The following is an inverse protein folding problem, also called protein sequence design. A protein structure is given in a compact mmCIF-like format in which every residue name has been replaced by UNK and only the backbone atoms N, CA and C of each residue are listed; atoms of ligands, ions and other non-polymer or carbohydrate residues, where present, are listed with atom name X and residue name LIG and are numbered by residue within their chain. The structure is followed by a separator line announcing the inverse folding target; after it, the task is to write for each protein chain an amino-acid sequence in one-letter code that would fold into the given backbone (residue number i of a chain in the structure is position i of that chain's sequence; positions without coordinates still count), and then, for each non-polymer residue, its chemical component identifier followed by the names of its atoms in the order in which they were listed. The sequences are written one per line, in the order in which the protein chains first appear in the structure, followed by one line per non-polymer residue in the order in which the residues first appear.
data_IF_079654504135
#
_entry.id   IF_079654504135
#
_cell.length_a   1.000
_cell.length_b   1.000
_cell.length_c   1.000
_cell.angle_alpha   90.00
_cell.angle_beta   90.00
_cell.angle_gamma   90.00
#
_symmetry.space_group_name_H-M   'P 1'
#
loop_
_entity.id
_entity.type
_entity.pdbx_description
1 polymer ?
#
# COMPACT_ATOMS: atom_id res chain seq x y z
N UNK A 1 5.01 18.19 10.80
CA UNK A 1 6.20 17.41 9.81
C UNK A 1 5.23 16.06 9.15
N UNK A 2 5.38 15.56 8.05
CA UNK A 2 4.21 14.67 7.49
C UNK A 2 4.66 13.57 7.44
N UNK A 3 3.70 12.83 8.05
CA UNK A 3 4.29 11.18 8.45
C UNK A 3 4.70 10.77 7.17
N UNK A 4 4.02 10.59 6.19
CA UNK A 4 4.69 9.89 5.15
C UNK A 4 5.96 10.20 4.46
N UNK A 5 6.04 11.88 4.72
CA UNK A 5 7.56 12.30 4.35
C UNK A 5 8.67 11.38 5.31
N UNK A 6 8.49 11.98 6.49
CA UNK A 6 9.16 11.32 7.65
C UNK A 6 9.85 9.26 7.14
N UNK A 7 8.54 8.86 7.23
CA UNK A 7 8.20 7.95 6.93
C UNK A 7 9.68 7.17 6.13
N UNK A 8 9.45 7.91 4.95
CA UNK A 8 10.49 7.60 3.74
C UNK A 8 11.75 8.09 3.78
N UNK A 9 11.75 8.77 3.99
CA UNK A 9 13.42 9.76 4.22
C UNK A 9 14.32 9.04 5.55
N UNK A 10 13.04 8.16 6.43
CA UNK A 10 13.81 7.47 7.59
C UNK A 10 14.52 6.27 6.72
N UNK A 11 13.58 5.32 5.98
CA UNK A 11 13.52 3.93 4.87
C UNK A 11 14.53 4.43 4.23
N UNK A 12 14.66 5.35 3.19
CA UNK A 12 15.70 5.59 2.40
C UNK A 12 17.10 6.07 2.93
N UNK A 13 16.95 6.13 4.60
CA UNK A 13 18.21 5.76 4.73
C UNK A 13 19.35 4.80 5.39
N UNK A 14 18.60 3.71 5.58
CA UNK A 14 18.71 2.18 5.80
C UNK A 14 18.89 1.62 4.40
N UNK A 15 18.69 2.07 2.98
CA UNK A 15 18.99 1.24 2.26
C UNK A 15 20.44 1.65 1.50
N UNK A 16 21.22 0.39 0.86
CA UNK A 16 22.30 0.43 0.75
C UNK A 16 22.28 1.41 -0.96
N UNK A 17 23.30 1.13 -0.96
CA UNK A 17 23.59 1.82 -2.71
C UNK A 17 23.02 1.38 -3.94
N UNK A 18 22.94 0.61 -3.34
CA UNK A 18 21.53 -0.09 -4.53
C UNK A 18 20.42 -0.09 -4.27
N UNK A 19 19.84 0.43 -3.71
CA UNK A 19 18.30 0.74 -2.93
C UNK A 19 17.94 -0.42 -2.54
N UNK A 20 18.76 -0.86 -2.53
CA UNK A 20 18.62 -2.82 -1.03
C UNK A 20 18.56 -2.36 0.69
N UNK A 21 17.46 -3.04 0.95
CA UNK A 21 17.09 -3.47 2.17
C UNK A 21 16.92 -4.54 2.65
N UNK A 22 18.36 -4.83 3.36
CA UNK A 22 18.34 -6.22 4.34
C UNK A 22 16.93 -6.26 5.58
N UNK A 23 16.34 -7.31 5.30
CA UNK A 23 14.82 -7.80 6.09
C UNK A 23 15.56 -9.18 6.59
N UNK A 24 14.67 -9.32 7.69
CA UNK A 24 14.46 -10.02 8.72
C UNK A 24 12.90 -10.78 8.35
N UNK A 25 12.57 -12.03 7.69
CA UNK A 25 11.16 -12.42 8.02
C UNK A 25 10.61 -13.82 8.56
N UNK A 26 10.10 -14.43 8.49
CA UNK A 26 9.68 -15.58 9.55
C UNK A 26 10.73 -16.97 9.67
N UNK A 27 10.52 -17.36 10.44
CA UNK A 27 11.83 -18.37 11.11
C UNK A 27 13.24 -17.46 11.19
N UNK A 28 13.30 -16.23 11.36
CA UNK A 28 14.70 -15.51 11.56
C UNK A 28 15.33 -15.72 9.85
N UNK A 29 14.48 -15.99 9.08
CA UNK A 29 15.56 -15.51 7.24
C UNK A 29 15.74 -14.11 7.01
N UNK A 30 16.95 -14.06 6.66
CA UNK A 30 17.03 -12.86 6.07
C UNK A 30 17.30 -12.77 4.92
N UNK A 31 16.84 -11.79 4.15
CA UNK A 31 16.68 -11.40 2.49
C UNK A 31 17.11 -9.94 2.61
N UNK A 32 17.41 -10.01 1.40
CA UNK A 32 17.46 -8.56 0.69
C UNK A 32 16.51 -8.65 -0.02
N UNK A 33 15.87 -6.97 -0.04
CA UNK A 33 14.91 -6.62 -1.02
C UNK A 33 14.86 -5.28 -1.76
N UNK A 34 14.56 -5.35 -3.22
CA UNK A 34 14.23 -3.59 -3.79
C UNK A 34 13.49 -2.59 -3.45
N UNK A 35 13.99 -1.75 -3.27
CA UNK A 35 13.44 -0.18 -3.15
C UNK A 35 13.13 0.50 -4.23
N UNK A 36 12.09 0.77 -4.75
CA UNK A 36 12.11 1.44 -6.19
C UNK A 36 11.00 2.93 -5.93
N UNK A 37 11.53 4.22 -5.83
CA UNK A 37 10.49 5.21 -5.63
C UNK A 37 10.57 5.97 -6.97
N UNK A 38 9.33 6.01 -7.49
CA UNK A 38 9.56 7.01 -9.02
C UNK A 38 9.03 8.47 -8.50
N UNK A 39 9.97 9.33 -9.43
CA UNK A 39 9.60 10.94 -9.60
C UNK A 39 8.17 10.98 -8.92
N UNK A 40 8.06 12.58 -8.67
CA UNK A 40 6.89 12.93 -8.19
C UNK A 40 5.55 13.16 -9.24
N UNK A 41 4.95 12.89 -8.96
CA UNK A 41 3.74 13.40 -9.91
C UNK A 41 3.60 14.76 -10.27
N UNK A 42 3.66 15.08 -11.39
CA UNK A 42 2.67 16.36 -12.26
C UNK A 42 1.60 16.72 -11.59
N UNK A 43 1.40 18.17 -11.94
CA UNK A 43 0.01 18.22 -11.81
C UNK A 43 -0.77 17.84 -12.93
N UNK A 44 -0.56 17.83 -14.22
CA UNK A 44 -1.11 16.93 -15.20
C UNK A 44 -1.09 15.29 -14.92
N UNK A 45 -0.48 14.54 -14.15
CA UNK A 45 -0.90 13.44 -14.11
C UNK A 45 -1.83 13.68 -12.83
N UNK A 46 -1.79 14.19 -11.82
CA UNK A 46 -3.16 14.60 -11.28
C UNK A 46 -4.31 14.54 -11.71
N UNK A 47 -4.03 15.95 -12.17
CA UNK A 47 -5.77 16.08 -13.15
C UNK A 47 -6.38 15.21 -13.59
N UNK A 48 -5.72 13.98 -14.41
CA UNK A 48 -5.90 12.69 -15.22
C UNK A 48 -7.01 11.91 -14.29
N UNK A 49 -7.17 12.61 -12.32
CA UNK A 49 -7.75 11.13 -11.51
C UNK A 49 -9.19 11.81 -11.47
N UNK A 50 -10.65 11.66 -12.26
CA UNK A 50 -11.63 11.34 -12.31
C UNK A 50 -12.28 11.59 -10.93
N UNK A 51 -11.54 11.24 -9.60
CA UNK A 51 -12.15 11.33 -8.39
C UNK A 51 -11.12 11.96 -7.25
N UNK A 52 -11.97 12.40 -6.42
CA UNK A 52 -10.81 12.77 -4.73
C UNK A 52 -10.06 12.05 -3.93
N UNK A 53 -8.92 12.47 -4.07
CA UNK A 53 -7.82 11.48 -3.34
C UNK A 53 -7.66 11.81 -1.70
N UNK A 54 -7.48 10.93 -0.96
CA UNK A 54 -7.57 11.01 0.25
C UNK A 54 -6.06 12.06 0.51
N UNK A 55 -5.61 13.18 1.25
CA UNK A 55 -4.73 14.01 1.24
C UNK A 55 -3.28 13.45 1.18
N UNK A 56 -3.34 12.23 2.38
CA UNK A 56 -1.97 11.74 2.92
C UNK A 56 -1.65 10.90 1.44
N UNK A 57 -2.49 10.41 1.11
CA UNK A 57 -2.09 9.62 -0.66
C UNK A 57 -1.76 10.27 -1.56
N UNK A 58 -2.60 11.62 -1.78
CA UNK A 58 -1.97 13.09 -2.99
C UNK A 58 -0.37 13.23 -2.14
N UNK A 59 -0.59 13.41 -0.79
CA UNK A 59 1.10 13.72 -0.44
C UNK A 59 2.32 12.36 -0.97
N UNK A 60 2.06 11.33 -0.57
CA UNK A 60 2.56 10.10 -1.29
C UNK A 60 2.74 10.40 -2.98
N UNK A 61 2.11 10.37 -4.01
CA UNK A 61 1.75 10.91 -5.11
C UNK A 61 3.14 12.13 -5.45
N UNK A 62 2.76 13.31 -4.58
CA UNK A 62 3.96 14.41 -5.01
C UNK A 62 5.13 14.10 -4.72
N UNK A 63 5.52 12.90 -3.85
CA UNK A 63 6.67 12.65 -3.40
C UNK A 63 7.49 11.71 -4.28
N UNK A 64 6.46 10.72 -4.80
CA UNK A 64 6.51 9.33 -5.42
C UNK A 64 5.14 9.29 -6.14
N UNK A 65 5.51 9.39 -7.35
CA UNK A 65 4.40 8.60 -8.26
C UNK A 65 4.69 7.41 -8.81
N UNK A 66 4.04 6.44 -7.47
CA UNK A 66 3.96 5.12 -7.64
C UNK A 66 5.30 4.42 -7.48
N UNK A 67 6.04 3.27 -7.48
CA UNK A 67 7.09 2.13 -7.39
C UNK A 67 6.96 1.48 -6.56
N UNK A 68 7.97 0.24 -6.11
CA UNK A 68 7.92 -0.92 -6.15
C UNK A 68 8.88 -1.16 -4.44
N UNK A 69 7.96 -2.00 -3.99
CA UNK A 69 8.52 -2.23 -2.56
C UNK A 69 8.67 -3.05 -1.99
N UNK A 70 9.72 -3.56 -1.44
CA UNK A 70 9.55 -5.06 -0.80
C UNK A 70 9.83 -6.27 -2.35
N UNK A 71 10.39 -6.24 -3.14
CA UNK A 71 10.47 -6.80 -4.34
C UNK A 71 12.14 -7.58 -3.91
N UNK A 72 11.61 -8.81 -4.27
CA UNK A 72 12.83 -9.80 -4.29
C UNK A 72 13.85 -9.27 -5.76
N UNK A 73 14.88 -8.95 -5.37
CA UNK A 73 16.11 -8.68 -6.62
C UNK A 73 16.38 -9.45 -7.58
N UNK A 74 15.42 -10.64 -7.32
CA UNK A 74 14.95 -11.63 -8.13
C UNK A 74 13.75 -11.78 -8.77
N UNK A 75 12.93 -10.57 -9.02
CA UNK A 75 11.85 -10.15 -9.19
C UNK A 75 10.87 -10.94 -8.49
N UNK A 76 9.71 -10.48 -8.06
CA UNK A 76 8.48 -10.67 -7.65
C UNK A 76 8.53 -10.42 -6.29
N UNK A 77 7.10 -10.91 -5.63
CA UNK A 77 6.70 -11.11 -4.25
C UNK A 77 6.80 -9.85 -3.56
N UNK A 78 6.87 -8.30 -3.93
CA UNK A 78 6.72 -7.29 -3.61
C UNK A 78 5.19 -6.81 -3.60
N UNK A 79 5.13 -5.46 -3.22
CA UNK A 79 4.23 -4.47 -3.49
C UNK A 79 4.06 -3.29 -4.16
N UNK A 80 4.20 -3.26 -5.50
CA UNK A 80 3.78 -2.37 -6.58
C UNK A 80 2.94 -1.47 -6.21
N UNK A 81 3.13 0.45 -6.03
CA UNK A 81 2.71 0.95 -5.89
C UNK A 81 2.49 2.14 -7.09
N UNK A 82 0.62 2.04 -7.47
CA UNK A 82 0.95 2.49 -8.69
C UNK A 82 0.83 3.80 -8.45
N UNK A 83 0.84 4.17 -10.24
CA UNK A 83 0.98 5.43 -11.00
C UNK A 83 -0.47 5.80 -11.24
N UNK A 84 -0.71 7.22 -10.99
CA UNK A 84 -1.90 7.76 -11.70
C UNK A 84 -2.53 6.85 -12.95
N UNK A 85 -1.69 6.90 -14.09
CA UNK A 85 -2.00 5.88 -15.79
C UNK A 85 -2.22 4.56 -15.32
N UNK A 86 -1.30 3.77 -14.29
CA UNK A 86 -2.12 2.04 -13.74
C UNK A 86 -3.02 2.07 -13.09
N UNK A 87 -3.55 3.55 -12.67
CA UNK A 87 -4.23 3.32 -11.54
C UNK A 87 -5.78 3.46 -12.55
N UNK A 88 -5.63 4.27 -13.48
CA UNK A 88 -6.92 4.33 -14.39
C UNK A 88 -6.75 3.35 -15.40
N UNK A 89 -5.38 2.38 -15.95
CA UNK A 89 -5.82 1.43 -16.24
C UNK A 89 -6.18 -0.37 -16.32
N UNK A 90 -6.00 -0.30 -14.39
CA UNK A 90 -6.95 -1.10 -13.63
C UNK A 90 -8.51 -0.50 -13.75
N UNK A 91 -8.81 0.37 -13.59
CA UNK A 91 -10.42 1.18 -13.48
C UNK A 91 -10.73 0.92 -14.82
N UNK A 92 -10.49 -0.03 -16.19
CA UNK A 92 -10.78 0.03 -17.41
C UNK A 92 -10.72 -1.44 -17.57
N UNK A 93 -10.25 -2.22 -16.98
CA UNK A 93 -10.48 -3.57 -16.95
C UNK A 93 -12.10 -4.03 -16.75
N UNK A 94 -12.95 -4.55 -18.15
CA UNK A 94 -13.90 -4.58 -17.29
C UNK A 94 -14.09 -5.85 -16.39
N UNK A 95 -14.89 -5.70 -15.45
CA UNK A 95 -15.12 -5.98 -13.81
C UNK A 95 -14.97 -5.30 -13.31
N UNK A 96 -13.65 -4.36 -12.73
CA UNK A 96 -13.85 -2.63 -11.95
C UNK A 96 -14.91 -1.61 -12.42
N UNK A 97 -15.83 -2.38 -13.32
CA UNK A 97 -17.12 -1.00 -13.50
C UNK A 97 -18.03 -1.48 -12.69
N UNK A 98 -18.10 -2.40 -11.74
CA UNK A 98 -19.18 -3.02 -10.89
C UNK A 98 -18.43 -2.18 -9.60
N UNK A 99 -17.06 -1.68 -9.41
CA UNK A 99 -16.63 -0.92 -8.12
C UNK A 99 -17.34 0.49 -7.58
N UNK A 100 -17.33 1.05 -6.62
CA UNK A 100 -18.36 2.17 -6.94
C UNK A 100 -17.00 3.28 -7.36
N UNK A 101 -17.75 4.28 -7.79
CA UNK A 101 -16.78 5.12 -8.80
C UNK A 101 -15.64 6.01 -7.94
N UNK A 102 -15.82 6.07 -6.45
CA UNK A 102 -14.29 6.55 -5.94
C UNK A 102 -13.86 5.80 -5.36
N UNK A 103 -13.73 3.95 -5.78
CA UNK A 103 -13.19 3.15 -5.41
C UNK A 103 -12.09 2.81 -6.27
N UNK A 104 -10.61 2.54 -5.99
CA UNK A 104 -10.28 2.39 -6.70
C UNK A 104 -8.35 2.00 -6.36
N UNK A 105 -8.08 1.16 -6.79
CA UNK A 105 -6.73 0.18 -6.72
C UNK A 105 -5.49 1.39 -6.16
N UNK A 106 -4.66 1.43 -5.20
CA UNK A 106 -3.76 2.42 -5.23
C UNK A 106 -2.26 1.47 -4.92
N UNK A 107 -2.48 -0.08 -4.59
CA UNK A 107 -1.30 -0.91 -4.89
C UNK A 107 -1.82 -2.59 -5.42
N UNK A 108 -0.65 -3.16 -6.06
CA UNK A 108 -0.71 -4.67 -6.45
C UNK A 108 0.31 -5.33 -6.02
N UNK A 109 0.12 -6.60 -5.38
CA UNK A 109 0.86 -7.50 -4.88
C UNK A 109 0.65 -8.76 -4.17
N UNK A 110 1.19 -9.50 -3.38
CA UNK A 110 0.42 -10.75 -2.81
C UNK A 110 -0.20 -11.43 -3.08
N UNK A 111 0.33 -12.21 -4.24
CA UNK A 111 -0.94 -12.91 -4.80
C UNK A 111 -2.37 -12.33 -5.72
N UNK A 112 -1.76 -11.55 -6.32
CA UNK A 112 -3.07 -11.05 -7.12
C UNK A 112 -4.08 -9.90 -6.54
N UNK A 113 -3.48 -9.80 -5.31
CA UNK A 113 -4.73 -8.82 -4.38
C UNK A 113 -4.03 -7.22 -5.17
N UNK A 114 -4.98 -6.65 -4.18
CA UNK A 114 -5.15 -4.75 -4.55
C UNK A 114 -5.28 -4.36 -3.13
N UNK A 115 -4.34 -2.99 -2.23
CA UNK A 115 -4.87 -2.48 -2.00
C UNK A 115 -5.76 -1.16 -2.30
N UNK A 116 -7.09 -1.05 -1.80
CA UNK A 116 -7.96 0.32 -2.20
C UNK A 116 -8.03 1.10 -1.24
N UNK A 117 -8.13 2.36 -1.90
CA UNK A 117 -9.03 3.07 -1.62
C UNK A 117 -10.81 3.12 -1.65
N UNK A 118 -11.35 3.68 -0.62
CA UNK A 118 -12.65 3.44 -0.91
C UNK A 118 -13.24 4.66 -0.49
N UNK A 119 -14.65 5.10 -0.52
CA UNK A 119 -15.42 6.36 0.10
C UNK A 119 -16.07 5.31 1.91
N UNK A 120 -16.03 4.08 2.08
CA UNK A 120 -16.69 3.64 3.33
C UNK A 120 -15.45 4.29 4.18
N UNK A 121 -15.99 4.62 5.49
CA UNK A 121 -14.64 5.01 6.45
C UNK A 121 -15.02 4.34 7.78
N UNK A 122 -13.86 3.51 8.30
CA UNK A 122 -14.08 3.51 10.04
C UNK A 122 -13.06 4.43 10.59
N UNK A 123 -13.63 5.25 11.56
CA UNK A 123 -12.91 6.23 11.93
C UNK A 123 -12.37 7.03 11.16
N UNK A 124 -10.91 6.97 11.12
CA UNK A 124 -9.95 7.62 9.81
C UNK A 124 -9.27 6.77 8.55
N UNK A 125 -9.95 5.53 8.90
CA UNK A 125 -9.09 4.44 7.60
C UNK A 125 -10.62 4.22 6.86
N UNK A 126 -9.52 3.97 5.54
CA UNK A 126 -10.70 4.20 4.59
C UNK A 126 -9.78 3.02 3.14
N UNK A 127 -8.84 2.00 4.01
CA UNK A 127 -8.21 0.95 2.89
C UNK A 127 -8.64 -0.21 2.92
N UNK A 128 -9.03 -0.69 1.78
CA UNK A 128 -9.53 -2.41 1.85
C UNK A 128 -8.08 -3.19 1.23
N UNK A 129 -7.93 -4.34 1.85
CA UNK A 129 -7.35 -5.23 1.10
C UNK A 129 -8.12 -6.70 0.34
N UNK A 130 -7.92 -6.13 -0.64
CA UNK A 130 -8.66 -6.83 -1.73
C UNK A 130 -8.40 -7.83 -2.73
N UNK A 131 -8.71 -9.44 -2.54
CA UNK A 131 -8.41 -10.70 -3.06
C UNK A 131 -8.50 -10.63 -4.91
N UNK A 132 -8.37 -10.94 -5.61
CA UNK A 132 -9.17 -10.65 -6.82
C UNK A 132 -10.45 -12.12 -6.61
N UNK A 133 -11.75 -11.27 -7.06
CA UNK A 133 -12.58 -12.36 -7.68
C UNK A 133 -13.29 -12.53 -6.23
N UNK A 134 -12.95 -11.98 -5.20
CA UNK A 134 -13.83 -11.78 -3.63
C UNK A 134 -15.50 -10.62 -3.96
N UNK A 135 -16.05 -10.65 -3.09
CA UNK A 135 -17.27 -9.70 -3.59
C UNK A 135 -16.86 -8.69 -2.34
N UNK A 136 -17.11 -7.32 -2.33
CA UNK A 136 -16.79 -6.66 -1.12
C UNK A 136 -17.29 -6.27 0.28
N UNK A 137 -16.65 -7.66 0.57
CA UNK A 137 -17.13 -8.31 2.30
C UNK A 137 -16.21 -6.96 3.38
N UNK A 138 -16.66 -7.12 4.83
CA UNK A 138 -16.33 -6.10 5.80
C UNK A 138 -15.25 -6.63 6.24
N UNK A 139 -14.75 -7.76 5.93
CA UNK A 139 -13.80 -8.19 6.61
C UNK A 139 -12.45 -7.92 5.78
N UNK A 140 -12.49 -7.98 4.39
CA UNK A 140 -11.09 -6.80 3.76
C UNK A 140 -11.34 -5.63 4.48
N UNK A 141 -11.68 -4.98 5.22
CA UNK A 141 -11.54 -3.53 5.81
C UNK A 141 -10.11 -3.57 6.66
N UNK A 142 -8.85 -2.25 6.23
CA UNK A 142 -7.83 -2.64 7.33
C UNK A 142 -7.98 -1.72 8.31
N UNK A 143 -9.07 -0.81 8.65
CA UNK A 143 -9.06 -0.01 9.63
C UNK A 143 -8.35 1.13 9.72
N UNK A 144 -7.58 1.63 8.63
CA UNK A 144 -6.46 2.53 8.06
C UNK A 144 -5.97 2.90 7.21
N UNK A 145 -5.62 4.31 7.27
CA UNK A 145 -5.48 5.48 6.31
C UNK A 145 -3.74 4.92 5.28
N UNK A 146 -3.62 5.82 4.49
CA UNK A 146 -2.38 5.31 3.72
C UNK A 146 -1.23 5.21 4.14
N UNK A 147 -0.97 6.22 5.15
CA UNK A 147 0.07 7.24 5.82
C UNK A 147 0.22 5.74 6.98
N UNK A 148 -0.78 5.26 7.60
CA UNK A 148 -0.42 4.20 9.08
C UNK A 148 0.10 3.18 8.18
N UNK A 149 -0.89 2.79 6.85
CA UNK A 149 -0.50 1.65 6.21
C UNK A 149 1.08 1.56 5.73
N UNK A 150 1.30 2.57 4.98
CA UNK A 150 2.81 2.85 4.55
C UNK A 150 3.50 2.61 5.40
N UNK A 151 3.63 3.39 6.58
CA UNK A 151 4.30 2.93 8.25
C UNK A 151 4.12 1.70 8.67
N UNK A 152 3.32 0.75 8.60
CA UNK A 152 2.90 -0.18 9.29
C UNK A 152 3.56 -1.34 7.97
N UNK A 153 3.59 -1.51 6.83
CA UNK A 153 4.26 -2.23 6.24
C UNK A 153 5.79 -1.69 6.07
N UNK A 154 6.19 -1.17 6.35
CA UNK A 154 8.11 -0.32 6.72
C UNK A 154 8.16 -1.37 7.96
N UNK A 155 7.54 -1.05 9.04
CA UNK A 155 7.77 -2.10 10.31
C UNK A 155 8.07 -2.94 10.09
N UNK A 156 6.96 -3.63 9.71
CA UNK A 156 6.64 -5.06 9.36
C UNK A 156 7.70 -5.75 8.34
N UNK A 157 8.04 -4.64 7.67
CA UNK A 157 9.46 -5.44 6.65
C UNK A 157 8.80 -5.95 5.50
N UNK A 158 7.63 -5.59 5.11
CA UNK A 158 6.76 -6.45 3.85
C UNK A 158 5.84 -7.18 4.23
N UNK A 159 5.98 -7.79 5.59
CA UNK A 159 5.06 -8.86 5.75
C UNK A 159 3.27 -8.18 5.78
N UNK A 160 2.87 -9.23 5.36
CA UNK A 160 1.09 -8.94 5.63
C UNK A 160 0.68 -8.25 6.82
N UNK A 161 1.14 -7.37 7.64
CA UNK A 161 0.92 -7.31 9.48
C UNK A 161 -0.54 -7.50 9.41
N UNK A 162 -1.42 -6.75 8.24
CA UNK A 162 -3.11 -7.19 8.77
C UNK A 162 -3.34 -8.90 9.27
N UNK A 163 -2.50 -9.47 8.13
CA UNK A 163 -2.60 -11.09 8.53
C UNK A 163 -2.59 -11.74 10.23
N UNK A 164 -1.30 -10.69 10.84
CA UNK A 164 -1.24 -11.03 12.00
C UNK A 164 -2.08 -11.24 13.08
N UNK A 165 -3.19 -10.88 13.27
CA UNK A 165 -4.62 -10.57 14.29
C UNK A 165 -3.86 -10.37 15.35
N UNK A 166 -4.54 -8.91 16.06
CA UNK A 166 -4.18 -8.92 16.98
C UNK A 166 -5.10 -9.74 17.81
N UNK A 167 -5.26 -11.02 18.18
CA UNK A 167 -5.92 -11.80 19.25
C UNK A 167 -5.30 -11.41 20.21
N UNK A 168 -6.54 -10.01 20.98
CA UNK A 168 -6.75 -9.84 22.49
C UNK A 168 -6.77 -10.93 23.09
N UNK A 169 -6.43 -11.83 24.20
CA UNK A 169 -6.80 -12.30 24.52
C UNK A 169 -7.92 -12.43 25.35
N UNK A 170 -9.10 -12.94 25.19
CA UNK A 170 -10.33 -12.82 25.79
C UNK A 170 -9.77 -12.28 27.54
N UNK A 171 -10.25 -11.18 27.61
CA UNK A 171 -9.34 -10.21 29.02
C UNK A 171 -10.23 -11.50 30.17
N UNK A 172 -8.90 -12.52 31.08
CA UNK A 172 -9.88 -12.78 31.76
C UNK A 172 -10.11 -12.06 33.31
N UNK A 173 -11.00 -12.02 33.23
CA UNK A 173 -12.09 -11.35 34.21
C UNK A 173 -11.84 -12.26 35.73
N UNK A 174 -10.89 -11.39 36.25
CA UNK A 174 -10.61 -12.22 37.63
C UNK A 174 -12.00 -11.09 39.06
#
# INVERSE_FOLDING_TARGET
MSKIKTTLETLKKRLDSNNLLEVQQEDGYIEKVEMIFNPPATEDDLQKLPFSVPKDYEEFLRLHHGGLIFNSPEGGGGLKLLTVDEILEYRAIPGYEDYPANWFPVAYGYDGCYLIITDKKVGRGYLFWMETGNDFEDDMFLGMNFEDFLENIIMAQGSKFWEWGFRIPPTFNF
#
